data_IF_908196336048
#
_entry.id   IF_908196336048
#
_cell.length_a   1.000
_cell.length_b   1.000
_cell.length_c   1.000
_cell.angle_alpha   90.00
_cell.angle_beta   90.00
_cell.angle_gamma   90.00
#
_symmetry.space_group_name_H-M   'P 1'
#
loop_
_entity.id
_entity.type
_entity.pdbx_description
1 polymer ?
#
# COMPACT_ATOMS: atom_id res chain seq x y z
N UNK A 1 16.09 39.62 9.04
CA UNK A 1 14.86 38.79 8.48
C UNK A 1 15.51 37.09 8.24
N UNK A 2 16.89 37.35 9.13
CA UNK A 2 17.70 36.21 9.07
C UNK A 2 17.30 34.98 10.42
N UNK A 3 16.88 35.64 11.50
CA UNK A 3 16.76 35.10 12.95
C UNK A 3 15.32 33.89 12.66
N UNK A 4 14.30 34.52 11.67
CA UNK A 4 13.58 33.67 12.05
C UNK A 4 13.53 32.42 10.39
N UNK A 5 14.55 32.52 9.63
CA UNK A 5 14.83 31.49 9.13
C UNK A 5 16.12 30.45 9.81
N UNK A 6 16.75 30.84 10.45
CA UNK A 6 17.62 29.87 11.38
C UNK A 6 16.69 29.42 12.43
N UNK A 7 15.91 30.20 13.06
CA UNK A 7 15.09 29.53 13.96
C UNK A 7 13.52 28.19 13.21
N UNK A 8 13.70 28.66 12.05
CA UNK A 8 13.07 27.63 11.45
C UNK A 8 13.53 26.22 10.89
N UNK A 9 14.86 26.57 10.47
CA UNK A 9 15.80 25.87 9.87
C UNK A 9 16.11 24.93 10.79
N UNK A 10 16.67 25.22 12.55
CA UNK A 10 17.06 24.86 13.72
C UNK A 10 15.39 23.76 13.30
N UNK A 11 14.60 24.09 14.06
CA UNK A 11 13.14 23.10 14.01
C UNK A 11 13.06 21.83 12.81
N UNK A 12 12.76 22.47 11.14
CA UNK A 12 13.09 21.55 10.28
C UNK A 12 13.79 20.34 10.16
N UNK A 13 15.01 20.64 10.71
CA UNK A 13 16.15 19.65 10.20
C UNK A 13 16.32 18.22 10.91
N UNK A 14 16.02 18.54 12.62
CA UNK A 14 15.32 17.20 13.14
C UNK A 14 14.89 16.20 12.73
N UNK A 15 13.38 17.04 12.62
CA UNK A 15 12.09 16.45 12.22
C UNK A 15 12.91 15.81 10.86
N UNK A 16 13.08 15.92 9.38
CA UNK A 16 13.37 15.34 8.35
C UNK A 16 14.31 14.52 8.72
N UNK A 17 15.66 14.40 9.58
CA UNK A 17 16.64 13.22 10.20
C UNK A 17 15.84 12.35 10.45
N UNK A 18 15.44 12.49 11.54
CA UNK A 18 14.11 11.63 12.23
C UNK A 18 13.46 10.78 11.66
N UNK A 19 12.58 11.47 10.35
CA UNK A 19 12.06 10.20 9.46
C UNK A 19 12.49 9.59 8.59
N UNK A 20 13.47 10.23 8.06
CA UNK A 20 14.64 9.27 7.07
C UNK A 20 15.07 8.27 7.94
N UNK A 21 15.80 8.34 9.53
CA UNK A 21 16.24 7.59 9.88
C UNK A 21 14.83 6.12 10.83
N UNK A 22 13.88 6.38 11.07
CA UNK A 22 12.53 5.63 11.15
C UNK A 22 11.93 5.07 10.01
N UNK A 23 12.16 5.62 8.67
CA UNK A 23 11.98 5.31 7.89
C UNK A 23 12.70 4.02 7.13
N UNK A 24 14.20 3.37 7.69
CA UNK A 24 15.05 2.72 7.14
C UNK A 24 14.78 1.55 8.34
N UNK A 25 14.15 1.54 9.37
CA UNK A 25 14.33 0.38 10.48
C UNK A 25 12.70 -0.51 9.99
N UNK A 26 12.06 -0.36 9.10
CA UNK A 26 11.42 -1.52 8.81
C UNK A 26 11.72 -2.21 7.66
N UNK A 27 12.30 -3.33 7.52
CA UNK A 27 12.47 -4.50 6.56
C UNK A 27 12.03 -4.64 5.21
N UNK A 28 13.07 -3.52 4.38
CA UNK A 28 12.40 -3.47 3.57
C UNK A 28 12.70 -4.88 2.35
N UNK A 29 11.61 -5.30 1.81
CA UNK A 29 11.22 -6.43 0.83
C UNK A 29 12.17 -6.36 -0.20
N UNK A 30 12.91 -7.44 -0.91
CA UNK A 30 13.37 -7.21 -1.71
C UNK A 30 12.13 -7.89 -2.86
N UNK A 31 11.57 -7.49 -3.65
CA UNK A 31 10.46 -7.36 -4.80
C UNK A 31 10.66 -8.38 -6.12
N UNK A 32 11.79 -9.00 -5.73
CA UNK A 32 12.48 -9.87 -6.95
C UNK A 32 13.35 -9.07 -7.46
N UNK A 33 13.73 -7.76 -7.10
CA UNK A 33 15.02 -6.85 -7.47
C UNK A 33 16.28 -6.97 -6.52
N UNK A 34 17.63 -6.74 -7.32
CA UNK A 34 18.26 -6.86 -6.78
C UNK A 34 19.04 -5.82 -5.45
N UNK A 35 18.02 -5.29 -5.35
CA UNK A 35 17.99 -4.15 -4.37
C UNK A 35 16.19 -3.94 -3.26
N UNK A 36 17.13 -3.52 -2.39
CA UNK A 36 16.20 -2.65 -0.96
C UNK A 36 15.21 -2.21 -1.63
N UNK A 37 13.36 -1.80 -1.56
CA UNK A 37 12.74 -1.19 -2.18
C UNK A 37 13.33 0.25 -1.33
N UNK A 38 13.80 0.70 -0.10
CA UNK A 38 14.26 1.78 0.24
C UNK A 38 15.44 2.15 -0.97
N UNK A 39 16.79 1.11 -1.28
CA UNK A 39 17.82 1.68 -2.14
C UNK A 39 17.43 1.76 -3.60
N UNK A 40 16.24 1.23 -3.76
CA UNK A 40 15.69 1.85 -5.17
C UNK A 40 14.68 2.98 -4.83
N UNK A 41 14.38 3.31 -4.51
CA UNK A 41 13.30 4.49 -3.98
C UNK A 41 14.45 6.16 -4.01
N UNK A 42 15.66 5.50 -3.13
CA UNK A 42 17.04 6.76 -3.32
C UNK A 42 17.56 6.44 -4.68
N UNK A 43 17.66 5.44 -5.29
CA UNK A 43 18.10 5.26 -6.86
C UNK A 43 17.39 6.06 -7.93
N UNK A 44 15.83 6.33 -7.66
CA UNK A 44 15.04 6.94 -8.80
C UNK A 44 14.99 8.32 -7.84
N UNK A 45 14.93 9.00 -7.06
CA UNK A 45 15.01 10.38 -6.34
C UNK A 45 15.87 11.03 -6.52
N UNK A 46 16.85 10.38 -6.36
CA UNK A 46 18.45 10.79 -6.99
C UNK A 46 18.80 11.01 -8.54
N UNK A 47 18.57 10.07 -9.43
CA UNK A 47 18.15 9.69 -10.11
C UNK A 47 17.40 10.81 -10.86
N UNK A 48 16.32 10.93 -10.47
CA UNK A 48 15.52 12.22 -10.90
C UNK A 48 15.90 13.79 -10.70
N UNK A 49 16.55 14.10 -9.61
CA UNK A 49 17.26 14.80 -9.27
C UNK A 49 18.63 15.66 -10.01
N UNK A 50 19.16 14.02 -11.13
CA UNK A 50 20.36 14.25 -11.61
C UNK A 50 19.77 15.01 -13.18
N UNK A 51 20.43 16.04 -13.35
CA UNK A 51 20.42 16.72 -14.80
C UNK A 51 21.44 16.12 -15.80
N UNK A 52 22.23 15.06 -15.11
CA UNK A 52 23.39 13.99 -15.80
C UNK A 52 22.61 12.78 -16.27
N UNK A 53 22.72 12.47 -17.83
CA UNK A 53 22.15 11.58 -17.76
C UNK A 53 22.65 10.12 -17.20
N UNK A 54 22.60 8.89 -16.68
CA UNK A 54 22.58 7.84 -15.99
C UNK A 54 23.38 6.94 -16.99
N UNK A 55 24.67 6.62 -16.69
CA UNK A 55 25.31 5.63 -18.13
C UNK A 55 24.89 4.41 -17.39
N UNK A 56 23.53 3.20 -17.99
CA UNK A 56 23.38 2.45 -17.93
C UNK A 56 24.50 1.63 -18.51
N UNK A 57 25.11 0.49 -17.78
CA UNK A 57 25.78 -0.38 -18.24
C UNK A 57 24.72 -1.62 -19.35
N UNK A 58 25.05 -1.72 -20.48
CA UNK A 58 24.97 -2.28 -21.58
C UNK A 58 24.53 -3.91 -20.63
N UNK A 59 23.18 -3.93 -20.67
CA UNK A 59 22.80 -5.53 -20.25
C UNK A 59 23.20 -6.41 -21.61
N UNK A 60 24.02 -7.59 -21.14
CA UNK A 60 23.82 -8.38 -22.03
C UNK A 60 22.51 -9.58 -22.22
N UNK A 61 21.81 -9.41 -23.42
CA UNK A 61 20.73 -9.96 -23.73
C UNK A 61 20.88 -11.08 -23.79
N UNK A 62 21.57 -12.15 -23.23
CA UNK A 62 21.56 -13.70 -23.75
C UNK A 62 20.19 -14.05 -24.10
N UNK A 63 20.46 -14.67 -24.98
CA UNK A 63 18.90 -15.68 -25.58
C UNK A 63 18.60 -16.24 -24.18
N UNK A 64 17.32 -16.24 -23.40
CA UNK A 64 17.35 -17.32 -22.57
C UNK A 64 16.86 -18.80 -23.40
N UNK A 65 17.90 -19.58 -22.25
CA UNK A 65 17.60 -20.98 -22.84
C UNK A 65 15.81 -21.44 -23.04
N UNK A 66 16.24 -22.15 -24.09
CA UNK A 66 14.53 -22.50 -24.65
C UNK A 66 14.19 -23.55 -22.83
N UNK A 67 12.52 -23.32 -22.93
CA UNK A 67 12.09 -23.91 -21.96
C UNK A 67 12.43 -25.49 -21.67
N UNK A 68 13.62 -25.74 -20.73
CA UNK A 68 13.36 -27.11 -20.67
C UNK A 68 11.66 -27.85 -20.27
N UNK A 69 11.45 -28.52 -21.56
CA UNK A 69 10.39 -29.35 -21.43
C UNK A 69 10.36 -30.54 -20.59
N UNK A 70 9.48 -31.16 -19.30
CA UNK A 70 9.74 -32.16 -18.88
C UNK A 70 10.18 -32.60 -20.02
N UNK A 71 10.56 -34.22 -20.00
CA UNK A 71 10.85 -35.31 -20.88
C UNK A 71 9.25 -35.99 -21.26
N UNK A 72 9.18 -36.35 -22.54
CA UNK A 72 7.79 -36.65 -22.83
C UNK A 72 7.32 -38.10 -21.76
N UNK A 73 6.21 -38.17 -21.36
CA UNK A 73 5.87 -38.46 -20.22
C UNK A 73 5.88 -38.44 -18.48
N UNK A 74 6.89 -37.39 -18.39
CA UNK A 74 7.08 -36.82 -17.06
C UNK A 74 6.15 -35.25 -17.07
N UNK A 75 4.57 -35.87 -17.59
CA UNK A 75 3.79 -34.47 -16.66
C UNK A 75 3.75 -34.77 -15.65
N UNK A 76 4.70 -34.32 -14.44
CA UNK A 76 4.48 -34.03 -12.80
C UNK A 76 3.21 -34.26 -12.78
N UNK A 77 3.08 -34.76 -11.78
CA UNK A 77 1.70 -34.76 -10.92
C UNK A 77 1.84 -33.19 -10.32
N UNK A 78 0.97 -32.38 -11.14
CA UNK A 78 0.61 -30.84 -10.78
C UNK A 78 -0.39 -31.26 -9.73
N UNK A 79 0.06 -30.59 -8.44
CA UNK A 79 -0.90 -30.47 -7.48
C UNK A 79 -2.41 -30.27 -8.91
N UNK A 80 -3.75 -30.84 -8.03
CA UNK A 80 -4.81 -30.31 -8.59
C UNK A 80 -4.88 -28.65 -8.89
N UNK A 81 -5.39 -28.06 -9.78
CA UNK A 81 -5.72 -26.58 -9.57
C UNK A 81 -6.26 -26.39 -8.60
N UNK A 82 -5.61 -24.77 -7.74
CA UNK A 82 -6.59 -24.51 -6.65
C UNK A 82 -7.98 -24.34 -7.13
N UNK A 83 -9.04 -24.98 -6.13
CA UNK A 83 -10.11 -24.92 -6.14
C UNK A 83 -10.33 -23.11 -6.51
N UNK A 84 -11.32 -22.38 -7.10
CA UNK A 84 -11.78 -21.31 -7.96
C UNK A 84 -12.55 -21.09 -6.43
N UNK A 85 -11.90 -19.64 -5.84
CA UNK A 85 -12.75 -19.11 -4.61
C UNK A 85 -14.04 -19.00 -4.88
N UNK A 86 -14.69 -18.58 -6.59
CA UNK A 86 -15.77 -18.68 -6.69
C UNK A 86 -16.96 -19.23 -6.29
N UNK A 87 -16.55 -20.65 -6.43
CA UNK A 87 -17.78 -20.92 -4.92
C UNK A 87 -17.99 -21.13 -3.65
N UNK A 88 -19.52 -21.08 -3.25
CA UNK A 88 -19.84 -20.73 -2.26
C UNK A 88 -19.18 -22.01 -1.24
N UNK A 89 -18.50 -21.78 -0.05
CA UNK A 89 -17.56 -22.40 0.66
C UNK A 89 -18.88 -22.49 1.51
N UNK A 90 -18.76 -23.89 3.02
CA UNK A 90 -19.36 -23.56 4.49
C UNK A 90 -19.12 -22.51 4.93
N UNK A 91 -17.67 -21.92 5.04
CA UNK A 91 -17.42 -20.59 5.62
C UNK A 91 -17.44 -19.03 5.19
N UNK A 92 -17.59 -19.67 3.61
CA UNK A 92 -18.57 -18.32 2.83
C UNK A 92 -19.90 -18.73 1.76
N UNK A 93 -21.36 -18.40 2.59
CA UNK A 93 -22.28 -18.63 2.42
C UNK A 93 -22.83 -17.82 0.89
N UNK A 94 -21.66 -16.95 0.40
CA UNK A 94 -21.95 -16.33 -0.69
C UNK A 94 -20.77 -16.34 -1.31
N UNK A 95 -20.83 -16.33 -2.64
CA UNK A 95 -19.28 -16.04 -3.73
C UNK A 95 -18.77 -14.43 -2.91
N UNK A 96 -17.46 -14.43 -2.90
CA UNK A 96 -16.44 -13.03 -2.80
C UNK A 96 -17.34 -11.97 -4.16
N UNK A 97 -17.98 -12.61 -5.24
CA UNK A 97 -18.44 -11.95 -6.47
C UNK A 97 -19.47 -11.65 -5.97
N UNK A 98 -20.30 -12.15 -5.53
CA UNK A 98 -22.11 -11.95 -5.43
C UNK A 98 -21.99 -10.97 -4.33
N UNK A 99 -20.96 -11.17 -3.20
CA UNK A 99 -20.90 -10.17 -2.00
C UNK A 99 -20.37 -8.63 -2.76
N UNK A 100 -19.49 -9.01 -3.15
CA UNK A 100 -19.11 -7.56 -3.87
C UNK A 100 -20.31 -7.20 -4.57
N UNK A 101 -20.62 -7.28 -5.28
CA UNK A 101 -22.04 -6.85 -6.23
C UNK A 101 -23.35 -6.50 -5.29
N UNK A 102 -23.23 -7.04 -4.33
CA UNK A 102 -24.77 -7.04 -3.29
C UNK A 102 -23.89 -5.77 -2.64
N UNK A 103 -22.70 -5.26 -1.39
CA UNK A 103 -22.26 -4.05 -1.34
C UNK A 103 -22.08 -2.80 -2.27
N UNK A 104 -22.00 -2.97 -3.73
CA UNK A 104 -21.92 -2.10 -4.63
C UNK A 104 -23.35 -1.71 -4.71
N UNK A 105 -24.54 -2.50 -4.96
CA UNK A 105 -26.03 -2.24 -4.85
C UNK A 105 -26.23 -1.51 -4.16
N UNK A 106 -25.77 -1.92 -2.92
CA UNK A 106 -26.40 -1.10 -1.41
C UNK A 106 -26.03 0.08 -1.23
N UNK A 107 -24.78 0.40 -1.73
CA UNK A 107 -23.93 1.77 -1.68
C UNK A 107 -24.23 2.28 -2.42
N UNK A 108 -24.58 2.34 -3.73
CA UNK A 108 -25.42 2.34 -5.07
C UNK A 108 -26.75 3.26 -4.18
N UNK A 109 -27.76 2.91 -4.12
CA UNK A 109 -28.88 2.98 -3.07
C UNK A 109 -28.82 4.25 -2.32
N UNK A 110 -27.62 4.08 -1.66
CA UNK A 110 -27.72 4.82 -0.63
C UNK A 110 -26.70 6.07 -1.01
N UNK A 111 -26.56 6.59 -2.02
CA UNK A 111 -25.21 7.71 -2.59
C UNK A 111 -25.42 8.32 -1.74
N UNK A 112 -26.58 8.98 -1.81
CA UNK A 112 -26.95 10.32 -1.22
C UNK A 112 -27.59 10.63 0.23
N UNK A 113 -27.43 9.45 0.94
CA UNK A 113 -28.18 9.09 2.00
C UNK A 113 -27.18 9.69 3.05
N UNK A 114 -26.70 10.82 4.00
CA UNK A 114 -25.65 11.77 4.73
C UNK A 114 -25.66 10.60 6.19
N UNK A 115 -26.49 9.91 6.47
CA UNK A 115 -26.42 8.67 7.52
C UNK A 115 -26.45 7.00 7.20
N UNK A 116 -25.69 7.31 6.05
CA UNK A 116 -25.99 5.57 5.48
C UNK A 116 -24.62 4.94 6.11
N UNK A 117 -24.60 4.37 6.40
CA UNK A 117 -23.52 3.13 7.40
C UNK A 117 -22.55 2.02 6.44
N UNK A 118 -21.67 1.73 5.35
CA UNK A 118 -21.34 0.53 5.09
C UNK A 118 -21.49 -0.35 5.54
N UNK A 119 -22.06 -1.73 5.25
CA UNK A 119 -21.83 -2.77 5.84
C UNK A 119 -20.32 -3.17 5.62
N UNK A 120 -19.40 -2.80 4.49
CA UNK A 120 -17.90 -3.20 4.43
C UNK A 120 -17.16 -2.23 5.49
N UNK A 121 -16.40 -3.21 6.30
CA UNK A 121 -15.71 -2.82 7.17
C UNK A 121 -14.30 -2.54 6.43
N UNK A 122 -14.35 -0.82 6.48
CA UNK A 122 -13.25 -0.17 5.76
C UNK A 122 -11.77 -0.58 6.34
N UNK A 123 -10.92 -0.87 5.99
CA UNK A 123 -9.32 -1.70 6.28
C UNK A 123 -8.92 -0.39 7.05
N UNK A 124 -9.15 0.35 7.05
CA UNK A 124 -8.88 1.77 7.84
C UNK A 124 -8.85 1.73 9.06
N UNK A 125 -7.42 1.31 9.71
CA UNK A 125 -6.88 0.92 11.01
C UNK A 125 -6.98 2.33 11.95
N UNK A 126 -8.55 3.30 12.00
CA UNK A 126 -8.65 3.82 13.00
C UNK A 126 -10.31 3.37 13.78
N UNK A 127 -9.98 4.00 15.04
CA UNK A 127 -10.83 3.10 16.05
C UNK A 127 -11.84 4.33 16.14
N UNK A 128 -13.09 3.62 15.93
CA UNK A 128 -14.23 4.71 15.70
C UNK A 128 -14.57 5.16 16.86
N UNK A 129 -14.32 4.88 18.15
CA UNK A 129 -14.59 5.81 19.33
C UNK A 129 -13.51 6.71 19.12
N UNK A 130 -12.70 6.56 18.79
CA UNK A 130 -11.03 7.72 19.14
C UNK A 130 -12.00 9.41 17.75
N UNK A 131 -12.55 8.74 16.63
CA UNK A 131 -12.74 9.48 15.22
C UNK A 131 -14.52 9.81 16.05
N UNK A 132 -15.03 9.47 16.58
CA UNK A 132 -16.30 10.05 17.18
C UNK A 132 -16.06 11.35 17.85
N UNK A 133 -15.05 10.87 19.15
CA UNK A 133 -14.38 11.73 19.75
C UNK A 133 -13.65 13.12 18.82
N UNK A 134 -12.88 13.15 18.24
CA UNK A 134 -12.22 14.08 17.41
C UNK A 134 -12.99 15.11 16.71
N UNK A 135 -14.60 13.94 16.12
CA UNK A 135 -15.37 14.55 15.40
C UNK A 135 -15.81 16.00 16.30
N UNK A 136 -16.41 14.92 17.25
CA UNK A 136 -17.11 16.31 18.77
C UNK A 136 -16.31 17.57 19.13
N UNK A 137 -14.88 17.04 19.01
CA UNK A 137 -13.53 18.14 19.50
C UNK A 137 -14.06 19.01 18.09
N UNK A 138 -13.81 18.47 16.52
CA UNK A 138 -13.68 19.52 15.67
C UNK A 138 -14.46 20.66 15.50
N UNK A 139 -15.56 20.01 15.90
CA UNK A 139 -16.84 21.05 15.65
C UNK A 139 -16.99 21.32 13.95
N UNK A 140 -16.74 20.33 12.81
CA UNK A 140 -16.66 20.11 12.02
C UNK A 140 -17.50 18.79 11.32
N UNK A 141 -17.93 18.97 9.95
CA UNK A 141 -18.57 17.78 9.50
C UNK A 141 -18.09 16.72 8.52
N UNK A 142 -16.29 17.16 9.13
CA UNK A 142 -15.65 16.24 7.97
C UNK A 142 -14.59 15.35 9.55
N UNK A 143 -14.35 14.04 9.11
CA UNK A 143 -13.37 13.45 10.19
C UNK A 143 -11.94 14.40 10.04
N UNK A 144 -11.60 14.07 12.02
CA UNK A 144 -10.26 14.97 11.60
C UNK A 144 -8.99 14.52 10.59
N UNK A 145 -7.70 15.08 10.10
CA UNK A 145 -7.24 14.09 9.51
C UNK A 145 -6.49 14.07 10.27
N UNK A 146 -6.35 12.29 9.81
CA UNK A 146 -6.17 11.41 11.17
C UNK A 146 -4.23 11.67 11.26
N UNK A 147 -4.07 11.25 12.47
CA UNK A 147 -2.52 11.39 13.36
C UNK A 147 -1.70 10.11 13.51
N UNK A 148 -1.01 9.99 13.93
CA UNK A 148 -0.18 9.14 13.72
C UNK A 148 -0.45 8.58 15.20
N UNK A 149 -0.52 9.68 16.08
CA UNK A 149 -0.75 9.44 17.57
C UNK A 149 -2.88 9.07 17.76
N UNK A 150 -3.35 8.93 16.80
CA UNK A 150 -4.65 7.86 17.02
C UNK A 150 -4.27 6.51 17.11
N UNK A 151 -3.75 5.88 16.76
CA UNK A 151 -3.54 4.55 16.19
C UNK A 151 -2.80 3.50 17.17
N UNK A 152 -3.60 3.69 18.29
CA UNK A 152 -3.79 2.56 19.71
C UNK A 152 -3.80 1.55 19.60
#
# INVERSE_FOLDING_TARGET
MTDRTFARAALVAPLVVSAIALSGCMSSPTYGTDKTAAAQLFDDVSGAASITPKRRTPIDYKPRPDLVKPAPGQKESLPPPQESIETASADWPESPEARRARIRADATAHQNDPNYQPEAVEDIQTDPEAVKKALAESGSSHPPRWTPDDSN
#
